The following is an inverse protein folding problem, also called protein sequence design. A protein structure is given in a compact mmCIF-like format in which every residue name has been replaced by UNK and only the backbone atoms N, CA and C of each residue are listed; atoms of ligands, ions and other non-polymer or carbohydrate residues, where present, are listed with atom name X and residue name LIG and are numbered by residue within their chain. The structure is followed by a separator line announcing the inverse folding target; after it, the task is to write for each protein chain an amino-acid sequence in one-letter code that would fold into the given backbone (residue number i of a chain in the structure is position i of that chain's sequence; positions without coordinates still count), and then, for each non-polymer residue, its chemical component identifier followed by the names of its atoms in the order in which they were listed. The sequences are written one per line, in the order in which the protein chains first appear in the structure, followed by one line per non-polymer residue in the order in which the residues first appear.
data_IF_664712695704
#
_entry.id   IF_664712695704
#
_cell.length_a   1.000
_cell.length_b   1.000
_cell.length_c   1.000
_cell.angle_alpha   90.00
_cell.angle_beta   90.00
_cell.angle_gamma   90.00
#
_symmetry.space_group_name_H-M   'P 1'
#
loop_
_entity.id
_entity.type
_entity.pdbx_description
1 polymer ?
#
# COMPACT_ATOMS: atom_id res chain seq x y z
N UNK A 1 -0.86 -17.51 -1.26
CA UNK A 1 0.65 -16.18 -0.76
C UNK A 1 -0.49 -15.21 0.24
N UNK A 2 0.01 -14.74 1.10
CA UNK A 2 -0.39 -13.55 2.17
C UNK A 2 0.33 -12.30 1.36
N UNK A 3 -0.52 -11.64 0.72
CA UNK A 3 -0.12 -10.27 0.37
C UNK A 3 -0.24 -8.82 1.01
N UNK A 4 0.29 -7.87 1.23
CA UNK A 4 0.36 -6.63 1.31
C UNK A 4 0.11 -6.34 0.67
N UNK A 5 -1.03 -4.51 0.55
CA UNK A 5 -0.43 -3.75 -0.28
C UNK A 5 -0.67 -2.38 0.14
N UNK A 6 0.26 -2.05 0.15
CA UNK A 6 0.37 -0.54 1.04
C UNK A 6 0.36 0.27 -0.34
N UNK A 7 -0.57 2.03 0.28
CA UNK A 7 -0.89 2.87 -1.13
C UNK A 7 -0.62 3.90 -0.19
N UNK A 8 -0.56 5.04 -1.16
CA UNK A 8 -0.64 6.46 -0.55
C UNK A 8 -2.16 6.97 -1.01
N UNK A 9 -2.61 7.91 0.18
CA UNK A 9 -4.59 8.50 0.00
C UNK A 9 -3.85 9.29 -0.74
N UNK A 10 -2.70 10.24 -0.82
CA UNK A 10 -2.75 11.49 -1.84
C UNK A 10 -1.61 10.86 -3.20
N UNK A 11 -1.74 10.11 -3.51
CA UNK A 11 -1.54 9.24 -5.10
C UNK A 11 -2.48 9.99 -6.24
N UNK A 12 -1.81 10.69 -6.77
CA UNK A 12 -2.64 11.30 -8.13
C UNK A 12 -2.34 10.76 -9.34
N UNK A 13 -1.53 9.82 -9.54
CA UNK A 13 -1.27 8.75 -10.52
C UNK A 13 -1.81 7.18 -10.30
N UNK A 14 -2.01 6.76 -9.31
CA UNK A 14 -3.05 5.59 -8.83
C UNK A 14 -4.18 5.88 -7.93
N UNK A 15 -5.16 5.91 -8.49
CA UNK A 15 -6.03 6.72 -7.15
C UNK A 15 -6.42 5.50 -6.13
N UNK A 16 -7.19 6.01 -5.08
CA UNK A 16 -7.18 5.43 -3.93
C UNK A 16 -8.22 4.25 -4.46
N UNK A 17 -9.44 4.94 -4.84
CA UNK A 17 -10.64 4.15 -5.41
C UNK A 17 -10.81 3.11 -5.98
N UNK A 18 -9.82 2.80 -6.74
CA UNK A 18 -9.72 1.55 -7.64
C UNK A 18 -8.83 0.77 -7.18
N UNK A 19 -7.72 0.72 -6.29
CA UNK A 19 -6.79 0.64 -5.20
C UNK A 19 -7.45 -0.39 -4.46
N UNK A 20 -8.55 0.32 -3.45
CA UNK A 20 -9.54 -0.50 -2.94
C UNK A 20 -10.31 -1.82 -3.15
N UNK A 21 -11.11 -0.94 -4.56
CA UNK A 21 -11.68 -1.84 -5.44
C UNK A 21 -11.14 -3.54 -5.38
N UNK A 22 -10.03 -3.30 -6.06
CA UNK A 22 -8.34 -4.57 -6.17
C UNK A 22 -8.59 -5.15 -4.89
N UNK A 23 -8.16 -4.67 -3.98
CA UNK A 23 -8.06 -4.92 -2.56
C UNK A 23 -9.24 -6.02 -2.30
N UNK A 24 -10.46 -5.70 -2.34
CA UNK A 24 -11.59 -5.66 -1.95
C UNK A 24 -12.08 -7.63 -2.88
N UNK A 25 -11.06 -7.66 -4.35
CA UNK A 25 -11.65 -8.89 -4.90
C UNK A 25 -10.49 -10.05 -4.40
N UNK A 26 -9.01 -9.63 -3.47
CA UNK A 26 -8.11 -9.98 -2.90
C UNK A 26 -8.46 -10.65 -1.59
N UNK A 27 -9.11 -12.09 -1.29
CA UNK A 27 -9.72 -12.18 0.28
C UNK A 27 -8.71 -12.41 1.00
N UNK A 28 -7.23 -12.72 0.43
CA UNK A 28 -6.29 -12.84 1.64
C UNK A 28 -5.26 -11.99 1.26
N UNK A 29 -5.38 -10.45 1.29
CA UNK A 29 -4.48 -9.21 0.96
C UNK A 29 -5.18 -8.48 2.50
N UNK A 30 -3.80 -8.27 3.09
CA UNK A 30 -3.85 -6.62 3.66
C UNK A 30 -3.73 -5.31 3.36
N UNK A 31 -4.63 -4.68 3.43
CA UNK A 31 -4.45 -3.33 2.62
C UNK A 31 -4.20 -2.14 4.27
N UNK A 32 -3.29 -1.30 3.75
CA UNK A 32 -2.19 -0.98 4.72
C UNK A 32 -2.01 0.81 3.64
N UNK A 33 -3.16 1.71 4.34
CA UNK A 33 -2.95 3.41 3.74
C UNK A 33 -2.37 3.93 4.33
N UNK A 34 -2.10 5.64 4.09
CA UNK A 34 -1.10 5.99 4.18
C UNK A 34 -1.56 7.53 4.15
N UNK A 35 -2.02 8.51 5.13
CA UNK A 35 -3.09 9.82 4.28
C UNK A 35 -2.75 10.65 3.87
N UNK A 36 -0.74 10.96 4.05
CA UNK A 36 -0.39 11.95 3.70
C UNK A 36 1.04 11.25 2.85
N UNK A 37 0.80 9.99 1.99
CA UNK A 37 1.56 9.91 1.30
C UNK A 37 0.90 9.97 -0.07
N UNK A 38 1.87 10.14 -1.32
CA UNK A 38 1.38 9.97 -2.75
C UNK A 38 2.38 8.49 -3.55
N UNK A 39 2.62 8.86 -4.73
CA UNK A 39 3.26 7.82 -5.55
C UNK A 39 4.97 7.25 -4.74
N UNK A 40 5.36 8.21 -4.62
CA UNK A 40 6.94 7.81 -4.67
C UNK A 40 7.26 8.41 -3.27
N UNK A 41 6.44 8.97 -2.79
CA UNK A 41 6.46 9.55 -0.90
C UNK A 41 6.26 8.30 -0.39
N UNK A 42 5.50 7.52 -0.66
CA UNK A 42 5.26 6.28 -0.28
C UNK A 42 6.55 5.45 0.40
N UNK A 43 7.07 5.26 -1.29
CA UNK A 43 8.22 4.33 -0.94
C UNK A 43 9.60 5.02 -0.64
N UNK A 44 9.46 6.02 0.04
CA UNK A 44 10.77 6.56 0.38
C UNK A 44 10.32 6.52 1.85
N UNK A 45 9.21 7.16 2.12
CA UNK A 45 8.90 7.80 3.77
C UNK A 45 9.10 6.46 4.28
N UNK A 46 7.85 5.54 3.95
CA UNK A 46 7.55 4.09 4.66
C UNK A 46 8.91 3.09 4.05
N UNK A 47 9.75 3.04 3.73
CA UNK A 47 10.43 2.47 3.19
C UNK A 47 10.92 1.17 4.15
N UNK A 48 10.90 1.42 5.47
CA UNK A 48 11.75 0.72 6.71
C UNK A 48 10.49 -0.50 6.68
N UNK A 49 9.14 0.51 6.89
CA UNK A 49 8.04 -0.52 6.84
C UNK A 49 7.88 -1.62 5.67
N UNK A 50 8.01 -0.78 4.58
CA UNK A 50 8.04 -2.19 3.36
C UNK A 50 8.94 -3.15 3.33
N UNK A 51 10.02 -2.51 3.75
CA UNK A 51 10.95 -3.59 4.02
C UNK A 51 11.41 -4.85 5.11
N UNK A 52 10.72 -4.77 5.97
CA UNK A 52 10.38 -5.39 6.98
C UNK A 52 9.03 -6.49 6.47
N UNK A 53 8.13 -6.08 6.14
CA UNK A 53 7.31 -6.89 5.89
C UNK A 53 7.65 -7.86 4.52
N UNK A 54 8.39 -7.54 3.41
CA UNK A 54 9.05 -8.43 2.59
C UNK A 54 9.87 -9.69 3.33
N UNK A 55 10.57 -9.23 4.66
CA UNK A 55 11.43 -10.06 4.97
C UNK A 55 10.64 -11.13 6.40
N UNK A 56 9.25 -10.54 6.68
CA UNK A 56 8.57 -11.33 7.87
C UNK A 56 8.67 -10.87 8.83
N UNK A 57 9.14 -9.35 9.16
CA UNK A 57 9.63 -8.97 10.44
C UNK A 57 8.43 -7.97 10.83
#
# INVERSE_FOLDING_TARGET
MPLIVFHGEQDQNVLIAPVKRMVTSLPTAQFVSYAEEGHFSLSINQFETIAKALIGE
#
